data_IF_821670569984
#
_entry.id   IF_821670569984
#
_cell.length_a   1.000
_cell.length_b   1.000
_cell.length_c   1.000
_cell.angle_alpha   90.00
_cell.angle_beta   90.00
_cell.angle_gamma   90.00
#
_symmetry.space_group_name_H-M   'P 1'
#
loop_
_entity.id
_entity.type
_entity.pdbx_description
1 polymer ?
#
# COMPACT_ATOMS: atom_id res chain seq x y z
N UNK A 1 -15.05 -4.88 6.95
CA UNK A 1 -17.00 -4.78 5.88
C UNK A 1 -17.39 -4.30 6.15
N UNK A 2 -18.20 -3.54 5.89
CA UNK A 2 -19.72 -2.87 6.56
C UNK A 2 -20.52 -3.67 6.43
N UNK A 3 -20.23 -5.11 5.45
CA UNK A 3 -21.50 -6.24 4.78
C UNK A 3 -22.53 -5.86 4.20
N UNK A 4 -21.84 -4.36 3.70
CA UNK A 4 -22.78 -3.92 2.51
C UNK A 4 -22.76 -4.36 1.31
N UNK A 5 -24.02 -4.76 0.68
CA UNK A 5 -23.75 -5.57 -0.80
C UNK A 5 -23.15 -4.51 -2.02
N UNK A 6 -22.42 -4.56 -2.51
CA UNK A 6 -21.73 -3.58 -3.61
C UNK A 6 -21.68 -3.99 -4.90
N UNK A 7 -21.20 -3.17 -5.50
CA UNK A 7 -20.84 -3.79 -7.26
C UNK A 7 -19.54 -3.54 -7.72
N UNK A 8 -18.58 -4.07 -7.98
CA UNK A 8 -17.44 -3.48 -7.87
C UNK A 8 -17.39 -3.57 -9.67
N UNK A 9 -16.52 -2.57 -10.45
CA UNK A 9 -16.34 -2.74 -11.68
C UNK A 9 -14.92 -1.89 -12.13
N UNK A 10 -14.62 -3.14 -12.47
CA UNK A 10 -12.82 -3.14 -12.85
C UNK A 10 -12.55 -3.22 -14.32
N UNK A 11 -11.63 -2.99 -14.58
CA UNK A 11 -10.77 -3.23 -16.35
C UNK A 11 -9.98 -4.27 -15.70
N UNK A 12 -9.88 -4.93 -16.59
CA UNK A 12 -8.38 -6.42 -16.32
C UNK A 12 -7.27 -6.02 -16.14
N UNK A 13 -6.76 -4.68 -16.59
CA UNK A 13 -6.13 -4.20 -16.06
C UNK A 13 -5.57 -4.25 -14.64
N UNK A 14 -6.56 -3.51 -13.85
CA UNK A 14 -6.76 -3.24 -12.51
C UNK A 14 -6.49 -5.07 -11.62
N UNK A 15 -6.96 -5.82 -12.02
CA UNK A 15 -7.03 -7.24 -11.30
C UNK A 15 -4.87 -7.97 -11.67
N UNK A 16 -4.71 -7.36 -12.57
CA UNK A 16 -2.78 -7.80 -12.87
C UNK A 16 -2.11 -7.46 -11.47
N UNK A 17 -2.45 -6.42 -10.85
CA UNK A 17 -2.09 -5.94 -9.66
C UNK A 17 -1.69 -6.64 -8.68
N UNK A 18 0.12 -7.10 -7.96
CA UNK A 18 -0.55 -7.65 -6.78
C UNK A 18 -0.20 -6.53 -5.47
N UNK A 19 -1.00 -7.07 -4.52
CA UNK A 19 -1.38 -6.40 -3.20
C UNK A 19 -0.80 -7.09 -2.18
N UNK A 20 -0.48 -6.57 -1.03
CA UNK A 20 -0.38 -7.54 0.22
C UNK A 20 -1.73 -8.02 0.19
N UNK A 21 -1.76 -9.50 0.92
CA UNK A 21 -2.79 -9.91 1.76
C UNK A 21 -3.85 -9.61 2.79
N UNK A 22 -5.25 -9.53 2.33
CA UNK A 22 -6.02 -8.73 3.17
C UNK A 22 -5.64 -9.46 5.00
N UNK A 23 -4.82 -10.26 4.70
CA UNK A 23 -4.61 -10.47 6.41
C UNK A 23 -3.55 -9.76 7.14
N UNK A 24 -2.58 -9.53 6.09
CA UNK A 24 -1.85 -8.30 6.33
C UNK A 24 -2.45 -6.50 7.18
N UNK A 25 -3.36 -6.44 6.32
CA UNK A 25 -4.12 -5.54 6.33
C UNK A 25 -4.32 -5.04 7.88
N UNK A 26 -5.75 -6.30 8.09
CA UNK A 26 -6.47 -6.80 9.22
C UNK A 26 -5.53 -6.61 10.50
N UNK A 27 -4.23 -6.42 10.75
CA UNK A 27 -3.39 -6.51 11.40
C UNK A 27 -3.10 -5.03 12.20
N UNK A 28 -3.14 -4.17 11.49
CA UNK A 28 -2.90 -2.51 11.13
C UNK A 28 -4.03 -1.72 11.33
N UNK A 29 -5.31 -2.67 11.61
CA UNK A 29 -6.43 -1.29 11.72
C UNK A 29 -6.15 -1.53 13.60
N UNK A 30 -6.32 0.37 13.51
CA UNK A 30 -6.46 0.88 14.66
C UNK A 30 -8.27 1.15 15.25
N UNK A 31 -8.65 0.43 16.52
CA UNK A 31 -9.99 1.17 16.89
C UNK A 31 -9.60 1.82 18.04
N UNK A 32 -10.22 3.04 18.07
CA UNK A 32 -10.02 4.07 19.02
C UNK A 32 -11.42 4.48 20.10
N UNK A 33 -11.72 4.27 20.48
CA UNK A 33 -13.32 4.26 21.70
C UNK A 33 -12.93 5.63 22.70
N UNK A 34 -14.00 6.52 23.05
CA UNK A 34 -14.49 7.32 24.40
C UNK A 34 -13.77 6.34 25.29
N UNK A 35 -13.43 7.18 26.10
CA UNK A 35 -12.76 6.82 27.67
C UNK A 35 -11.51 5.58 27.96
N UNK A 36 -11.09 5.32 26.30
CA UNK A 36 -10.09 4.34 26.61
C UNK A 36 -8.48 5.16 26.65
N UNK A 37 -8.11 4.87 27.70
CA UNK A 37 -6.19 5.10 27.54
C UNK A 37 -5.89 4.97 26.38
N UNK A 38 -5.29 6.36 25.66
CA UNK A 38 -4.54 6.09 24.54
C UNK A 38 -2.78 6.77 24.76
N UNK A 39 -1.57 5.89 24.59
CA UNK A 39 -0.75 6.64 24.65
C UNK A 39 -0.07 7.29 23.17
N UNK A 40 -0.15 8.86 23.07
CA UNK A 40 0.18 9.39 21.83
C UNK A 40 1.20 9.10 21.01
N UNK A 41 2.66 8.52 21.49
CA UNK A 41 3.44 8.17 20.92
C UNK A 41 3.82 7.23 20.37
N UNK A 42 2.95 6.47 20.69
CA UNK A 42 2.37 5.12 20.57
C UNK A 42 1.52 4.94 19.19
N UNK A 43 0.64 5.67 19.03
CA UNK A 43 -0.07 6.89 18.51
C UNK A 43 0.42 6.81 17.57
N UNK A 44 1.09 8.18 17.15
CA UNK A 44 2.22 8.48 16.20
C UNK A 44 2.64 7.39 15.89
N UNK A 45 3.85 6.62 15.97
CA UNK A 45 4.62 5.87 15.78
C UNK A 45 3.27 4.83 14.85
N UNK A 46 2.64 3.97 15.11
CA UNK A 46 1.43 3.33 14.80
C UNK A 46 0.94 4.60 13.40
N UNK A 47 0.86 5.42 13.27
CA UNK A 47 -0.06 6.20 12.06
C UNK A 47 1.07 6.36 11.13
N UNK A 48 2.49 6.63 11.64
CA UNK A 48 3.55 6.35 10.36
C UNK A 48 3.69 5.31 10.17
N UNK A 49 3.73 3.94 10.67
CA UNK A 49 3.77 2.85 9.88
C UNK A 49 2.84 2.31 8.96
N UNK A 50 1.66 2.86 9.29
CA UNK A 50 0.08 2.77 8.55
C UNK A 50 0.07 3.75 7.17
N UNK A 51 1.24 4.50 6.96
CA UNK A 51 1.20 5.27 5.53
C UNK A 51 0.71 6.82 5.52
N UNK A 52 0.09 6.95 6.97
CA UNK A 52 -0.26 8.60 7.57
C UNK A 52 0.66 9.27 7.10
N UNK A 53 0.68 10.81 6.79
CA UNK A 53 1.40 11.87 6.82
C UNK A 53 1.34 12.53 8.20
N UNK A 54 2.34 13.23 8.57
CA UNK A 54 2.06 13.81 9.79
C UNK A 54 2.34 15.29 9.86
N UNK A 55 1.19 15.84 9.74
CA UNK A 55 1.13 17.80 9.25
C UNK A 55 0.88 18.58 10.36
N UNK A 56 0.93 20.10 10.26
CA UNK A 56 0.45 20.79 11.22
C UNK A 56 -0.73 20.84 11.58
N UNK A 57 -1.95 21.16 9.89
CA UNK A 57 -3.36 21.09 10.32
C UNK A 57 -3.72 19.83 9.04
N UNK A 58 -4.66 19.38 9.03
CA UNK A 58 -5.27 17.98 8.42
C UNK A 58 -6.19 18.97 7.70
N UNK A 59 -6.23 18.75 6.51
CA UNK A 59 -6.81 19.14 5.37
C UNK A 59 -7.14 18.26 4.39
N UNK A 60 -6.29 17.20 4.23
CA UNK A 60 -6.86 16.10 3.32
C UNK A 60 -6.38 14.61 3.99
N UNK A 61 -7.26 13.41 3.15
CA UNK A 61 -7.29 12.13 3.29
C UNK A 61 -6.04 11.84 3.75
N UNK A 62 -5.74 10.87 4.41
CA UNK A 62 -4.30 10.31 4.93
C UNK A 62 -3.41 11.27 5.42
N UNK A 63 -3.46 12.06 6.03
CA UNK A 63 -2.75 13.02 7.28
C UNK A 63 -3.65 12.94 8.55
N UNK A 64 -2.52 13.34 9.35
CA UNK A 64 -2.62 13.24 11.19
C UNK A 64 -2.11 14.34 11.57
N UNK A 65 -2.26 15.15 12.86
CA UNK A 65 -1.53 16.10 13.31
C UNK A 65 -2.15 15.90 14.59
N UNK A 66 -0.93 16.42 15.73
CA UNK A 66 -0.95 16.01 16.91
C UNK A 66 -0.32 17.04 18.03
N UNK A 67 -1.16 17.98 18.37
CA UNK A 67 -1.22 19.30 19.26
C UNK A 67 -1.70 19.08 20.68
N UNK A 68 -0.28 19.22 21.74
CA UNK A 68 -1.04 18.94 22.79
C UNK A 68 -1.92 17.85 23.27
N UNK A 69 -3.16 17.95 23.75
CA UNK A 69 -3.95 16.79 24.18
C UNK A 69 -5.28 16.29 22.63
N UNK A 70 -4.44 16.77 21.12
CA UNK A 70 -5.85 17.27 20.30
C UNK A 70 -5.09 15.91 19.25
N UNK A 71 -5.61 15.27 18.95
CA UNK A 71 -4.98 14.44 17.60
C UNK A 71 -6.36 14.74 16.38
N UNK A 72 -5.76 15.14 15.60
CA UNK A 72 -6.53 15.14 14.29
C UNK A 72 -6.11 14.28 12.97
N UNK A 73 -6.91 13.25 12.75
CA UNK A 73 -6.80 12.22 11.47
C UNK A 73 -7.75 11.99 10.43
N UNK A 74 -7.24 12.33 9.22
CA UNK A 74 -8.19 12.14 8.43
C UNK A 74 -8.26 10.57 7.36
N UNK A 75 -9.03 10.03 7.71
CA UNK A 75 -9.06 8.38 7.37
C UNK A 75 -9.35 8.43 5.90
N UNK A 76 -8.42 7.25 5.28
CA UNK A 76 -8.89 7.69 3.69
C UNK A 76 -10.05 6.92 3.35
N UNK A 77 -10.92 6.19 3.87
CA UNK A 77 -12.14 5.70 4.36
C UNK A 77 -13.17 6.73 4.26
N UNK A 78 -13.07 7.73 4.57
CA UNK A 78 -14.22 8.78 5.57
C UNK A 78 -14.18 9.89 4.73
N UNK A 79 -15.11 10.40 5.10
CA UNK A 79 -15.67 11.89 4.09
C UNK A 79 -15.13 13.03 4.65
N UNK A 80 -15.24 12.52 6.20
CA UNK A 80 -14.79 13.94 7.19
C UNK A 80 -13.67 13.68 7.89
N UNK A 81 -12.61 14.46 8.08
CA UNK A 81 -11.79 14.04 9.64
C UNK A 81 -12.07 13.80 10.88
N UNK A 82 -11.71 13.40 11.31
CA UNK A 82 -11.63 12.92 13.18
C UNK A 82 -10.87 13.73 14.15
N UNK A 83 -11.73 14.47 14.98
CA UNK A 83 -10.37 15.44 16.02
C UNK A 83 -10.98 14.36 17.31
N UNK A 84 -9.56 13.80 18.26
CA UNK A 84 -9.41 12.90 19.17
C UNK A 84 -9.36 14.00 20.21
N UNK A 85 -9.71 14.50 21.65
CA UNK A 85 -9.96 15.12 22.31
C UNK A 85 -9.32 14.33 23.67
N UNK A 86 -7.89 14.34 24.50
CA UNK A 86 -7.73 13.81 25.57
C UNK A 86 -7.68 14.58 26.71
N UNK A 87 -7.84 14.14 27.75
CA UNK A 87 -7.98 14.08 29.43
C UNK A 87 -6.54 13.48 30.01
N UNK A 88 -5.38 13.67 29.84
CA UNK A 88 -3.99 13.42 30.50
C UNK A 88 -4.01 12.32 29.08
N UNK A 89 -4.07 10.94 29.80
CA UNK A 89 -4.12 9.54 28.57
C UNK A 89 -5.21 9.03 28.63
N UNK A 90 -6.42 9.93 28.65
CA UNK A 90 -7.65 9.31 27.84
C UNK A 90 -8.26 9.82 27.11
N UNK A 91 -9.10 9.06 26.33
CA UNK A 91 -9.81 9.62 25.39
C UNK A 91 -11.04 10.38 26.05
N UNK A 92 -11.42 11.63 26.08
CA UNK A 92 -12.56 12.35 26.40
C UNK A 92 -13.61 12.27 25.26
N UNK A 93 -13.62 12.86 24.55
CA UNK A 93 -14.35 12.79 22.87
C UNK A 93 -13.94 12.48 21.63
N UNK A 94 -14.67 12.24 20.47
CA UNK A 94 -14.19 12.15 19.24
C UNK A 94 -15.18 12.76 18.48
N UNK A 95 -14.98 13.46 17.80
CA UNK A 95 -15.72 14.44 16.86
C UNK A 95 -15.11 13.90 15.22
N UNK A 96 -16.19 14.03 14.73
CA UNK A 96 -15.88 14.75 13.27
C UNK A 96 -15.90 16.43 12.99
N UNK A 97 -15.26 16.71 11.78
CA UNK A 97 -14.82 17.90 11.72
C UNK A 97 -14.54 18.61 10.31
N UNK A 98 -15.13 19.66 10.21
CA UNK A 98 -15.11 20.09 8.80
C UNK A 98 -13.23 20.80 8.55
N UNK A 99 -12.84 19.96 7.20
CA UNK A 99 -11.07 19.75 6.92
C UNK A 99 -10.77 21.15 6.62
N UNK A 100 -11.91 22.54 6.32
CA UNK A 100 -11.86 23.41 5.57
C UNK A 100 -11.42 24.73 6.82
N UNK A 101 -12.97 24.55 6.99
CA UNK A 101 -13.56 25.57 8.34
C UNK A 101 -12.77 25.11 9.51
N UNK A 102 -12.27 23.88 10.01
CA UNK A 102 -11.83 23.29 11.54
C UNK A 102 -12.62 23.01 11.98
N UNK A 103 -14.07 23.37 12.36
CA UNK A 103 -15.33 23.54 12.80
C UNK A 103 -15.82 21.92 13.31
N UNK A 104 -16.19 21.49 14.50
CA UNK A 104 -16.73 19.85 14.81
C UNK A 104 -17.69 20.22 14.42
N UNK A 105 -18.17 18.94 13.86
CA UNK A 105 -19.91 18.56 12.90
C UNK A 105 -20.47 18.03 14.22
N UNK A 106 -19.96 16.53 14.25
CA UNK A 106 -20.72 15.63 15.59
C UNK A 106 -19.94 15.26 16.31
N UNK A 107 -20.35 14.62 17.77
CA UNK A 107 -19.88 13.44 17.90
C UNK A 107 -20.06 11.96 17.99
N UNK A 108 -18.98 11.35 18.01
CA UNK A 108 -18.90 9.85 17.83
C UNK A 108 -18.42 9.05 19.05
N UNK A 109 -18.87 7.80 18.83
CA UNK A 109 -18.62 6.84 20.13
C UNK A 109 -16.76 6.01 19.49
N UNK A 110 -16.66 5.88 18.13
CA UNK A 110 -15.48 4.89 18.14
C UNK A 110 -15.08 6.01 16.65
N UNK A 111 -13.99 5.33 16.04
CA UNK A 111 -13.03 5.39 15.09
C UNK A 111 -12.39 4.60 15.18
N UNK A 112 -12.46 3.92 13.80
CA UNK A 112 -11.52 2.91 12.59
C UNK A 112 -10.16 3.32 12.15
N UNK A 113 -9.60 2.99 12.37
CA UNK A 113 -8.37 3.69 11.33
C UNK A 113 -8.16 2.42 10.48
N UNK A 114 -7.97 2.49 8.86
CA UNK A 114 -7.27 1.67 8.36
C UNK A 114 -5.84 1.96 7.62
N UNK A 115 -5.29 1.48 7.28
CA UNK A 115 -3.75 1.86 6.63
C UNK A 115 -3.97 2.79 5.30
N UNK A 116 -3.30 3.81 5.34
CA UNK A 116 -3.21 5.08 4.73
C UNK A 116 -2.75 5.18 3.29
N UNK A 117 -2.31 3.81 2.79
CA UNK A 117 -1.90 2.99 1.88
C UNK A 117 -1.75 1.28 1.60
N UNK A 118 -2.14 0.57 0.51
CA UNK A 118 -1.80 -0.97 0.11
C UNK A 118 -0.63 -1.21 0.95
N UNK A 119 0.44 -0.95 0.71
CA UNK A 119 1.55 -1.20 1.85
C UNK A 119 2.44 -0.76 3.29
N UNK A 120 1.96 -1.82 4.33
CA UNK A 120 2.45 -1.48 5.57
C UNK A 120 3.96 -1.86 5.50
N UNK A 121 4.74 -0.95 5.86
CA UNK A 121 5.83 -0.94 6.00
C UNK A 121 6.29 -1.07 7.47
N UNK A 122 6.22 -1.99 8.16
CA UNK A 122 6.97 -1.27 9.70
C UNK A 122 8.05 -1.77 9.20
N UNK A 123 8.94 -1.63 10.19
CA UNK A 123 10.64 -1.48 10.55
C UNK A 123 10.88 -3.12 10.09
N UNK A 124 10.74 -3.91 10.83
CA UNK A 124 11.07 -5.39 10.64
C UNK A 124 10.54 -5.71 9.42
N UNK A 125 9.34 -5.43 8.53
CA UNK A 125 9.69 -5.57 7.02
C UNK A 125 10.62 -5.05 6.02
N UNK A 126 10.62 -3.43 6.44
CA UNK A 126 11.95 -2.99 5.75
C UNK A 126 13.08 -3.90 6.04
N UNK A 127 13.70 -4.00 7.17
CA UNK A 127 14.64 -4.68 7.32
C UNK A 127 14.93 -6.16 6.74
N UNK A 128 13.97 -7.14 6.70
CA UNK A 128 13.85 -8.22 5.78
C UNK A 128 13.61 -7.65 4.15
N UNK A 129 12.65 -7.27 4.03
CA UNK A 129 12.77 -6.29 2.25
C UNK A 129 14.23 -5.59 1.67
N UNK A 130 15.12 -5.05 2.47
CA UNK A 130 16.29 -4.53 2.17
C UNK A 130 17.40 -5.45 1.92
N UNK A 131 17.00 -6.63 3.36
CA UNK A 131 17.97 -7.99 2.65
C UNK A 131 17.62 -8.63 1.60
N UNK A 132 16.88 -8.66 1.35
CA UNK A 132 16.19 -9.57 -0.14
C UNK A 132 16.46 -9.10 -1.56
N UNK A 133 16.71 -7.87 -1.15
CA UNK A 133 16.63 -6.87 -2.40
C UNK A 133 18.72 -6.99 -2.85
N UNK A 134 19.51 -6.85 -1.48
CA UNK A 134 20.83 -6.95 -1.29
C UNK A 134 20.84 -8.22 -2.04
N UNK A 135 20.22 -9.56 -1.73
CA UNK A 135 20.41 -10.66 -1.84
C UNK A 135 20.61 -10.78 -3.44
N UNK A 136 19.63 -10.63 -4.05
CA UNK A 136 19.17 -10.19 -5.89
C UNK A 136 20.16 -9.18 -6.39
N UNK A 137 20.53 -8.07 -5.73
CA UNK A 137 21.22 -6.94 -6.47
C UNK A 137 22.38 -7.63 -6.75
N UNK A 138 23.04 -8.40 -5.88
CA UNK A 138 24.34 -8.99 -5.77
C UNK A 138 25.01 -9.59 -6.87
N UNK A 139 24.14 -10.71 -7.48
CA UNK A 139 24.41 -11.49 -8.40
C UNK A 139 24.29 -10.68 -9.70
N UNK A 140 23.11 -10.08 -9.89
CA UNK A 140 23.00 -9.22 -10.97
C UNK A 140 23.52 -7.92 -10.89
N UNK A 141 24.63 -7.00 -10.31
CA UNK A 141 25.24 -6.42 -10.34
C UNK A 141 26.47 -7.26 -11.18
N UNK A 142 26.86 -8.19 -10.41
CA UNK A 142 27.72 -8.68 -10.36
C UNK A 142 28.19 -9.47 -12.49
N UNK A 143 27.02 -9.95 -12.96
CA UNK A 143 26.36 -10.07 -13.84
C UNK A 143 26.36 -8.95 -14.97
N UNK A 144 25.78 -7.92 -14.55
CA UNK A 144 26.01 -6.58 -15.36
C UNK A 144 27.88 -6.31 -15.79
N UNK A 145 28.75 -6.23 -14.49
CA UNK A 145 29.96 -5.69 -14.84
C UNK A 145 30.57 -6.89 -15.43
N UNK A 146 30.06 -7.97 -15.19
CA UNK A 146 31.16 -9.00 -16.01
C UNK A 146 30.78 -9.38 -17.48
N UNK A 147 29.35 -8.66 -17.87
CA UNK A 147 28.90 -8.01 -19.34
C UNK A 147 29.32 -6.74 -19.39
N UNK A 148 30.05 -6.28 -19.08
CA UNK A 148 30.77 -5.06 -19.73
C UNK A 148 29.35 -3.80 -19.69
N UNK A 149 28.56 -3.77 -18.68
CA UNK A 149 27.27 -2.95 -19.27
C UNK A 149 27.41 -2.10 -17.99
N UNK A 150 28.59 -1.75 -18.07
CA UNK A 150 29.10 -0.19 -16.93
C UNK A 150 27.52 0.38 -16.22
N UNK A 151 27.00 1.35 -17.37
CA UNK A 151 25.82 2.05 -17.38
C UNK A 151 24.44 1.16 -16.43
N UNK A 152 24.26 0.62 -16.59
CA UNK A 152 23.26 -0.67 -16.26
C UNK A 152 23.60 -0.70 -14.89
N UNK A 153 24.86 -1.14 -14.75
CA UNK A 153 25.58 -1.37 -13.48
C UNK A 153 25.07 -0.66 -12.06
N UNK A 154 25.43 0.74 -12.85
CA UNK A 154 25.98 2.20 -11.89
C UNK A 154 24.64 2.30 -11.65
N UNK A 155 23.85 2.44 -12.53
CA UNK A 155 22.40 2.39 -12.01
C UNK A 155 21.33 2.06 -11.42
N UNK A 156 21.82 0.56 -11.65
CA UNK A 156 20.85 -0.30 -10.81
C UNK A 156 21.33 -0.24 -9.00
N UNK A 157 22.69 -0.11 -8.65
CA UNK A 157 23.25 0.22 -7.82
C UNK A 157 22.62 1.75 -6.87
N UNK A 158 22.50 2.78 -7.66
CA UNK A 158 21.96 3.64 -7.40
C UNK A 158 20.80 3.59 -7.01
N UNK A 159 19.72 3.09 -7.85
CA UNK A 159 18.38 3.18 -7.74
C UNK A 159 18.08 1.85 -6.12
N UNK A 160 18.95 1.68 -6.08
CA UNK A 160 18.41 0.62 -4.34
C UNK A 160 19.17 1.51 -4.00
N UNK A 161 20.61 1.81 -3.57
CA UNK A 161 21.15 3.24 -2.86
C UNK A 161 19.72 3.50 -2.48
N UNK A 162 19.16 4.20 -3.61
CA UNK A 162 18.19 5.20 -2.84
C UNK A 162 17.05 4.44 -2.27
N UNK A 163 16.96 3.70 -2.54
CA UNK A 163 15.46 3.17 -2.04
C UNK A 163 15.76 2.74 -1.19
N UNK A 164 17.16 2.57 -0.44
CA UNK A 164 17.07 2.01 0.83
C UNK A 164 17.37 2.82 2.02
N UNK A 165 17.80 4.18 1.47
CA UNK A 165 17.83 5.12 2.19
C UNK A 165 16.37 5.94 2.40
N UNK A 166 15.66 5.82 1.57
CA UNK A 166 13.98 6.78 1.83
C UNK A 166 13.55 5.57 2.90
N UNK A 167 13.57 4.46 2.41
CA UNK A 167 13.01 3.23 3.31
C UNK A 167 13.26 3.29 4.92
N UNK A 168 14.89 3.62 5.12
CA UNK A 168 15.47 4.14 6.23
C UNK A 168 14.77 5.27 7.11
N UNK A 169 14.53 6.60 5.76
CA UNK A 169 14.32 7.85 6.56
C UNK A 169 12.65 7.98 6.65
N UNK A 170 11.74 6.57 6.77
CA UNK A 170 10.43 6.68 6.62
C UNK A 170 9.87 7.83 5.73
N UNK A 171 10.48 8.08 4.43
CA UNK A 171 9.69 9.36 3.65
C UNK A 171 8.69 8.53 2.88
N UNK A 172 7.86 9.32 2.06
CA UNK A 172 7.28 8.89 1.29
C UNK A 172 7.92 8.22 -0.38
N UNK A 173 7.73 7.00 -0.16
CA UNK A 173 8.55 6.02 -1.41
C UNK A 173 7.39 6.05 -2.63
N UNK A 174 7.60 6.91 -3.92
CA UNK A 174 6.80 6.63 -4.75
C UNK A 174 7.06 5.39 -5.59
N UNK A 175 5.98 4.11 -6.14
CA UNK A 175 6.19 3.32 -6.78
C UNK A 175 6.67 1.96 -6.13
N UNK A 176 6.94 2.08 -4.77
CA UNK A 176 7.22 0.70 -3.70
C UNK A 176 6.16 -0.43 -4.72
N UNK A 177 5.24 -0.14 -5.07
CA UNK A 177 4.49 -1.35 -4.94
C UNK A 177 4.85 -2.08 -5.95
N UNK A 178 5.96 -1.76 -7.06
CA UNK A 178 6.79 -2.57 -7.88
C UNK A 178 7.94 -3.41 -7.03
N UNK A 179 7.89 -3.25 -5.70
CA UNK A 179 8.88 -4.05 -4.83
C UNK A 179 8.31 -5.09 -3.75
N UNK A 180 6.49 -5.27 -4.27
CA UNK A 180 5.49 -5.62 -3.45
C UNK A 180 5.98 -7.33 -2.76
N UNK A 181 6.52 -7.82 -3.58
CA UNK A 181 7.48 -8.85 -3.52
C UNK A 181 8.94 -8.88 -2.85
N UNK A 182 8.99 -8.20 -2.46
CA UNK A 182 10.47 -8.06 -1.30
C UNK A 182 10.05 -8.12 -0.52
N UNK A 183 8.78 -7.12 -0.03
CA UNK A 183 8.23 -7.17 1.37
C UNK A 183 7.46 -7.96 1.80
N UNK A 184 6.86 -8.89 0.92
CA UNK A 184 5.62 -9.37 1.30
C UNK A 184 6.07 -11.16 0.80
N UNK A 185 5.61 -12.00 1.57
CA UNK A 185 5.55 -13.32 0.97
C UNK A 185 4.79 -13.87 0.35
N UNK A 186 3.07 -13.33 0.53
CA UNK A 186 2.15 -13.71 0.10
C UNK A 186 1.27 -12.33 -0.50
N UNK A 187 1.40 -11.94 -1.71
CA UNK A 187 0.61 -11.72 -2.49
C UNK A 187 -0.88 -11.84 -3.56
N UNK A 188 -1.77 -11.16 -3.58
CA UNK A 188 -2.98 -11.69 -3.71
C UNK A 188 -3.15 -10.34 -4.94
N UNK A 189 -4.36 -10.91 -5.70
CA UNK A 189 -5.09 -9.91 -6.47
C UNK A 189 -6.42 -9.48 -5.92
N UNK A 190 -7.14 -8.41 -6.72
CA UNK A 190 -8.23 -8.11 -6.20
C UNK A 190 -9.11 -9.15 -6.05
N UNK A 191 -9.53 -9.96 -7.02
CA UNK A 191 -10.59 -10.73 -6.98
C UNK A 191 -10.29 -11.35 -5.96
N UNK A 192 -8.74 -11.79 -5.32
CA UNK A 192 -8.92 -13.00 -4.08
C UNK A 192 -9.23 -11.89 -2.39
N UNK A 193 -9.28 -11.12 -2.97
CA UNK A 193 -10.25 -9.89 -1.85
C UNK A 193 -11.84 -9.78 -2.25
N UNK A 194 -12.51 -10.85 -2.75
CA UNK A 194 -13.77 -10.67 -2.60
C UNK A 194 -14.57 -11.76 -2.28
N UNK A 195 -15.53 -11.71 -1.36
CA UNK A 195 -16.39 -12.39 -0.56
C UNK A 195 -16.69 -13.80 -1.09
N UNK A 196 -16.27 -14.85 -0.64
CA UNK A 196 -16.90 -16.11 -1.25
C UNK A 196 -18.29 -16.47 -1.87
N UNK A 197 -19.32 -15.35 -1.57
CA UNK A 197 -20.25 -15.79 -1.88
C UNK A 197 -20.96 -14.55 -3.29
N UNK A 198 -19.42 -14.08 -3.66
CA UNK A 198 -19.23 -12.83 -4.55
C UNK A 198 -20.00 -13.74 -5.79
N UNK A 199 -20.39 -13.02 -7.21
CA UNK A 199 -20.62 -13.08 -8.27
C UNK A 199 -19.86 -12.42 -9.43
N UNK A 200 -18.80 -13.00 -10.33
CA UNK A 200 -17.71 -12.43 -11.06
C UNK A 200 -18.70 -12.76 -12.60
N UNK A 201 -19.32 -11.44 -13.41
CA UNK A 201 -19.60 -11.08 -14.41
C UNK A 201 -18.27 -10.91 -15.75
N UNK A 202 -17.74 -11.36 -16.96
CA UNK A 202 -16.62 -11.03 -18.01
C UNK A 202 -17.77 -10.31 -19.00
N UNK A 203 -17.86 -8.90 -18.98
CA UNK A 203 -18.84 -8.70 -20.01
C UNK A 203 -17.42 -8.70 -21.31
N UNK A 204 -18.37 -9.27 -22.20
CA UNK A 204 -17.50 -8.95 -23.74
C UNK A 204 -16.17 -9.76 -23.53
N UNK A 205 -16.31 -11.00 -23.11
CA UNK A 205 -14.97 -12.16 -22.86
C UNK A 205 -13.82 -12.17 -24.00
N UNK A 206 -14.11 -11.67 -25.18
CA UNK A 206 -13.59 -12.34 -26.55
C UNK A 206 -12.43 -10.48 -26.06
N UNK A 207 -12.75 -9.44 -26.13
CA UNK A 207 -12.54 -7.85 -25.95
C UNK A 207 -11.34 -8.01 -24.74
N UNK A 208 -12.11 -8.33 -23.71
CA UNK A 208 -11.12 -8.44 -22.51
C UNK A 208 -10.24 -9.75 -22.74
N UNK A 209 -10.02 -10.65 -23.24
CA UNK A 209 -8.97 -11.65 -23.40
C UNK A 209 -8.12 -10.55 -24.50
N UNK A 210 -8.38 -10.13 -25.46
CA UNK A 210 -7.58 -9.36 -26.66
C UNK A 210 -6.87 -8.12 -26.06
N UNK A 211 -7.58 -7.25 -25.12
CA UNK A 211 -6.98 -6.51 -23.86
C UNK A 211 -5.69 -6.97 -23.09
N UNK A 212 -6.38 -8.14 -22.61
CA UNK A 212 -4.96 -8.96 -21.27
C UNK A 212 -4.02 -9.23 -22.11
N UNK A 213 -3.96 -10.03 -23.17
CA UNK A 213 -2.89 -9.83 -24.19
C UNK A 213 -2.31 -9.24 -24.50
N UNK A 214 -2.88 -8.21 -24.81
CA UNK A 214 -2.06 -6.41 -25.30
C UNK A 214 -1.43 -6.28 -23.76
N UNK A 215 -2.25 -6.09 -22.97
CA UNK A 215 -1.37 -5.36 -21.86
C UNK A 215 -0.21 -6.19 -21.28
N UNK A 216 -0.38 -7.53 -21.24
CA UNK A 216 0.96 -8.48 -21.07
C UNK A 216 1.89 -8.35 -21.87
N UNK A 217 2.15 -8.38 -23.10
CA UNK A 217 3.12 -8.42 -23.92
C UNK A 217 3.38 -6.76 -23.86
N UNK A 218 3.00 -5.59 -23.65
CA UNK A 218 3.34 -4.33 -23.54
C UNK A 218 4.22 -4.33 -22.49
N UNK A 219 3.09 -4.56 -21.19
CA UNK A 219 4.17 -5.12 -20.00
C UNK A 219 5.09 -5.56 -20.20
N UNK A 220 5.32 -6.86 -20.23
CA UNK A 220 6.67 -7.80 -20.36
C UNK A 220 7.54 -7.38 -21.49
N UNK A 221 7.31 -6.24 -22.26
CA UNK A 221 8.16 -5.48 -23.29
C UNK A 221 8.97 -4.39 -22.64
N UNK A 222 8.42 -3.57 -21.88
CA UNK A 222 8.61 -2.79 -20.82
C UNK A 222 9.76 -2.80 -20.04
N UNK A 223 9.50 -3.89 -19.00
CA UNK A 223 10.21 -4.46 -18.02
C UNK A 223 11.09 -5.11 -18.62
N UNK A 224 11.29 -5.69 -19.52
CA UNK A 224 12.34 -6.24 -20.29
C UNK A 224 13.77 -5.30 -20.54
N UNK A 225 12.84 -4.32 -21.33
CA UNK A 225 13.82 -2.92 -21.36
C UNK A 225 14.63 -2.41 -20.27
N UNK A 226 13.67 -2.12 -19.28
CA UNK A 226 14.07 -1.63 -18.23
C UNK A 226 14.69 -2.63 -17.52
N UNK A 227 15.06 -3.62 -17.10
CA UNK A 227 15.83 -5.13 -16.91
C UNK A 227 16.66 -4.52 -17.59
N UNK A 228 17.37 -4.66 -19.02
CA UNK A 228 18.29 -4.82 -19.62
C UNK A 228 19.00 -3.13 -19.40
N UNK A 229 18.23 -1.99 -18.78
CA UNK A 229 18.83 -0.90 -18.96
C UNK A 229 19.30 -0.61 -17.18
N UNK A 230 19.04 -1.75 -16.62
CA UNK A 230 19.37 -1.82 -15.22
C UNK A 230 18.79 -0.79 -14.15
N UNK A 231 17.15 -0.54 -14.27
CA UNK A 231 16.02 0.08 -13.51
C UNK A 231 15.65 -0.53 -12.96
N UNK A 232 15.23 -2.28 -12.85
CA UNK A 232 14.79 -2.74 -12.09
C UNK A 232 15.26 -3.88 -12.00
N UNK A 233 15.18 -4.53 -10.86
CA UNK A 233 16.16 -6.13 -10.47
C UNK A 233 15.00 -6.70 -11.09
N UNK A 234 15.91 -7.96 -11.49
CA UNK A 234 15.06 -9.43 -11.88
C UNK A 234 13.99 -9.80 -11.46
N UNK A 235 13.90 -9.73 -9.91
CA UNK A 235 12.62 -10.29 -9.22
C UNK A 235 11.32 -8.97 -9.84
N UNK A 236 11.44 -7.89 -10.34
CA UNK A 236 10.57 -6.82 -10.43
C UNK A 236 9.64 -7.55 -11.87
N UNK A 237 10.12 -8.76 -12.60
CA UNK A 237 9.50 -9.04 -13.56
C UNK A 237 8.53 -9.78 -13.50
N UNK A 238 8.13 -10.19 -12.50
CA UNK A 238 6.79 -10.90 -11.86
C UNK A 238 5.83 -9.96 -10.96
N UNK A 239 6.30 -8.83 -11.09
CA UNK A 239 5.46 -8.01 -10.27
C UNK A 239 3.85 -7.61 -10.62
N UNK A 240 3.62 -8.76 -11.57
CA UNK A 240 1.83 -8.45 -11.78
C UNK A 240 1.54 -10.04 -11.74
N UNK A 241 0.24 -10.36 -11.73
CA UNK A 241 -0.51 -11.81 -11.87
C UNK A 241 -0.03 -11.55 -13.26
N UNK A 242 -0.90 -12.50 -14.46
CA UNK A 242 -0.60 -12.91 -15.20
C UNK A 242 -1.99 -13.24 -15.68
N UNK A 243 -2.77 -12.61 -17.12
CA UNK A 243 -4.29 -13.13 -16.79
C UNK A 243 -4.47 -14.31 -16.82
N UNK A 244 -3.64 -15.50 -16.93
CA UNK A 244 -4.18 -16.87 -16.57
C UNK A 244 -4.44 -17.06 -15.31
N UNK A 245 -3.64 -16.82 -14.68
CA UNK A 245 -3.81 -16.70 -13.18
C UNK A 245 -4.71 -15.88 -12.29
N UNK A 246 -5.52 -14.64 -13.20
CA UNK A 246 -6.36 -14.28 -12.68
C UNK A 246 -7.78 -14.76 -13.22
N UNK A 247 -8.01 -15.54 -14.36
CA UNK A 247 -9.14 -16.58 -14.68
C UNK A 247 -9.13 -17.58 -14.26
N UNK A 248 -7.75 -18.40 -13.24
CA UNK A 248 -8.06 -19.59 -12.34
C UNK A 248 -8.37 -18.61 -10.92
N UNK A 249 -8.40 -17.80 -10.69
CA UNK A 249 -8.86 -17.28 -9.66
C UNK A 249 -10.82 -17.02 -9.34
N UNK A 250 -10.63 -16.12 -10.47
CA UNK A 250 -12.13 -16.17 -11.05
C UNK A 250 -12.76 -16.80 -11.17
N UNK A 251 -12.61 -18.29 -11.71
CA UNK A 251 -13.12 -20.17 -11.23
C UNK A 251 -13.44 -20.48 -10.23
N UNK A 252 -13.05 -19.48 -9.19
CA UNK A 252 -13.50 -19.77 -7.27
C UNK A 252 -15.21 -19.29 -7.05
N UNK A 253 -15.11 -18.12 -7.67
CA UNK A 253 -16.88 -17.48 -8.21
C UNK A 253 -18.08 -18.02 -9.24
#
# INVERSE_FOLDING_TARGET
>A
ATGEKCTIVATVDALFDKIPALSYMKKYVINIHAAQSLDLDELKGKLVDLGYEKTDSVEEPGQFAIRGGIVDIFPLTEECPYRIDMWDDEVDTIKTFDAESQRSIEDVDELVIYPAGEMVLSKERIDRGIHRLEAELKPYAKKLKDSFQTEAYARIKGEIATLKEQLTEFSAIYGVDSYVDYFYSDTVSLVDCLPEDAYIFIDETKKVTEKADGSEKSFLSSLTHRLEGGYILPGQMKVLFTYDDVLEKCRRY
#
